data_IF_390237446931
#
_entry.id   IF_390237446931
#
_cell.length_a   1.000
_cell.length_b   1.000
_cell.length_c   1.000
_cell.angle_alpha   90.00
_cell.angle_beta   90.00
_cell.angle_gamma   90.00
#
_symmetry.space_group_name_H-M   'P 1'
#
loop_
_entity.id
_entity.type
_entity.pdbx_description
1 polymer ?
#
# COMPACT_ATOMS: atom_id res chain seq x y z
N UNK A 1 2.34 16.13 10.22
CA UNK A 1 3.94 16.59 9.65
C UNK A 1 4.73 15.49 9.68
N UNK A 2 5.23 15.11 8.54
CA UNK A 2 6.28 13.84 8.39
C UNK A 2 7.53 14.04 9.38
N UNK A 3 8.10 12.93 10.02
CA UNK A 3 9.28 12.86 10.41
C UNK A 3 10.51 13.69 10.09
N UNK A 4 11.18 14.24 10.77
CA UNK A 4 12.48 15.23 10.35
C UNK A 4 13.24 14.32 9.58
N UNK A 5 13.85 12.88 9.91
CA UNK A 5 14.53 12.15 9.71
C UNK A 5 14.11 11.34 8.42
N UNK A 6 12.48 12.07 7.52
CA UNK A 6 12.41 11.28 6.97
C UNK A 6 12.63 11.68 5.00
N UNK A 7 13.33 10.64 4.25
CA UNK A 7 13.12 10.24 3.51
C UNK A 7 12.41 10.92 2.21
N UNK A 8 12.22 12.22 1.77
CA UNK A 8 11.30 12.29 0.79
C UNK A 8 11.97 12.11 -0.27
N UNK A 9 11.15 11.62 -1.60
CA UNK A 9 12.00 11.83 -3.11
C UNK A 9 10.88 12.11 -3.82
N UNK A 10 11.42 13.50 -4.42
CA UNK A 10 10.73 14.19 -5.51
C UNK A 10 10.77 13.93 -6.66
N UNK A 11 9.45 13.90 -7.48
CA UNK A 11 9.49 13.19 -8.55
C UNK A 11 8.79 14.23 -9.47
N UNK A 12 9.26 14.13 -11.03
CA UNK A 12 8.36 15.01 -12.04
C UNK A 12 7.00 15.65 -11.76
N UNK A 13 6.94 17.07 -12.31
CA UNK A 13 5.62 17.22 -12.25
C UNK A 13 4.79 17.63 -10.92
N UNK A 14 3.77 17.57 -10.66
CA UNK A 14 2.18 17.44 -10.30
C UNK A 14 1.36 16.33 -10.22
N UNK A 15 0.97 15.75 -9.11
CA UNK A 15 -0.50 14.93 -9.55
C UNK A 15 -1.57 16.01 -9.23
N UNK A 16 -2.59 15.33 -9.46
CA UNK A 16 -4.46 15.92 -8.92
C UNK A 16 -4.55 14.93 -7.89
N UNK A 17 -4.95 15.35 -7.13
CA UNK A 17 -5.44 14.41 -5.73
C UNK A 17 -7.19 14.74 -5.51
N UNK A 18 -7.52 14.20 -5.57
CA UNK A 18 -9.47 14.19 -5.35
C UNK A 18 -9.73 13.90 -4.36
N UNK A 19 -10.00 14.95 -3.42
CA UNK A 19 -10.32 14.43 -1.80
C UNK A 19 -11.65 14.45 -1.55
N UNK A 20 -11.94 13.58 -0.60
CA UNK A 20 -13.65 13.50 -0.10
C UNK A 20 -14.39 15.01 -0.79
N UNK A 21 -13.89 16.12 -0.50
CA UNK A 21 -14.47 17.68 -0.05
C UNK A 21 -14.80 17.63 -1.79
N UNK A 22 -14.58 16.83 -2.86
CA UNK A 22 -14.54 17.04 -4.07
C UNK A 22 -13.97 17.67 -4.75
N UNK A 23 -12.65 18.50 -4.38
CA UNK A 23 -12.19 19.59 -4.56
C UNK A 23 -10.34 18.82 -5.12
N UNK A 24 -10.20 18.90 -6.71
CA UNK A 24 -9.27 18.49 -7.25
C UNK A 24 -8.22 19.54 -6.59
N UNK A 25 -6.84 19.00 -6.01
CA UNK A 25 -5.54 19.57 -5.50
C UNK A 25 -4.70 19.16 -6.69
N UNK A 26 -3.62 19.88 -6.93
CA UNK A 26 -2.43 20.16 -7.55
C UNK A 26 -1.48 20.16 -6.40
N UNK A 27 -0.89 18.94 -6.30
CA UNK A 27 0.30 19.10 -5.40
C UNK A 27 1.78 18.46 -6.02
N UNK A 28 2.60 18.52 -5.89
CA UNK A 28 4.43 18.14 -6.01
C UNK A 28 3.75 16.73 -5.98
N UNK A 29 4.73 15.79 -7.34
CA UNK A 29 5.21 14.36 -6.93
C UNK A 29 5.69 14.29 -6.06
N UNK A 30 6.03 13.42 -4.57
CA UNK A 30 6.42 13.36 -3.63
C UNK A 30 6.29 11.91 -3.19
N UNK A 31 7.18 11.24 -2.98
CA UNK A 31 6.89 9.70 -2.54
C UNK A 31 8.14 9.78 -1.23
N UNK A 32 7.59 8.58 -0.48
CA UNK A 32 8.67 8.56 0.50
C UNK A 32 8.31 6.69 0.95
N UNK A 33 9.39 6.04 1.29
CA UNK A 33 9.03 4.33 1.95
C UNK A 33 9.08 4.60 3.36
N UNK A 34 8.20 3.52 3.38
CA UNK A 34 7.79 3.60 4.81
C UNK A 34 7.63 2.35 5.15
N UNK A 35 8.05 2.04 6.17
CA UNK A 35 8.04 0.62 7.01
C UNK A 35 6.71 0.38 7.60
N UNK A 36 5.73 -0.59 7.88
CA UNK A 36 4.70 -0.68 8.42
C UNK A 36 4.76 -2.23 9.60
N UNK A 37 4.11 -1.92 10.41
CA UNK A 37 3.39 -3.27 11.35
C UNK A 37 2.32 -3.20 11.47
N UNK A 38 1.34 -4.19 11.29
CA UNK A 38 -0.24 -4.37 11.84
C UNK A 38 -0.61 -5.52 11.46
N UNK A 39 -1.14 -6.48 12.55
CA UNK A 39 -2.10 -7.46 12.50
C UNK A 39 -1.26 -8.81 11.41
N UNK A 40 0.13 -8.65 11.90
CA UNK A 40 1.17 -9.89 11.58
C UNK A 40 1.20 -9.73 10.14
N UNK A 41 0.88 -8.44 9.52
CA UNK A 41 1.86 -8.29 8.01
C UNK A 41 3.15 -7.07 8.93
N UNK A 42 4.34 -7.22 8.19
CA UNK A 42 4.81 -6.32 7.74
C UNK A 42 5.45 -6.19 6.81
N UNK A 43 6.24 -4.71 6.01
CA UNK A 43 6.83 -4.39 4.67
C UNK A 43 6.79 -3.14 4.94
N UNK A 44 7.41 -3.05 3.82
CA UNK A 44 7.82 -1.57 3.75
C UNK A 44 7.74 -1.22 1.99
N UNK A 45 7.41 -0.13 1.52
CA UNK A 45 6.44 0.31 0.34
C UNK A 45 6.44 1.54 0.68
N UNK A 46 6.51 1.78 -0.95
CA UNK A 46 6.91 3.88 -1.61
C UNK A 46 5.08 4.17 -1.23
N UNK A 47 5.14 5.15 -0.17
CA UNK A 47 4.03 5.94 0.34
C UNK A 47 4.29 6.86 -0.96
N UNK A 48 2.82 7.40 -1.70
CA UNK A 48 2.38 8.94 -1.96
C UNK A 48 2.68 10.25 -0.96
N UNK A 49 3.96 10.91 -0.62
CA UNK A 49 3.11 12.10 0.33
C UNK A 49 2.45 13.04 -0.33
N UNK A 50 1.40 12.79 0.32
CA UNK A 50 -0.19 14.31 0.28
C UNK A 50 -0.44 14.39 1.82
N UNK A 51 -1.23 15.96 1.88
CA UNK A 51 -1.88 16.39 2.81
C UNK A 51 -3.22 15.24 3.33
N UNK A 52 -3.77 14.78 4.14
CA UNK A 52 -4.78 13.86 4.80
C UNK A 52 -5.00 14.72 5.60
N UNK A 53 -6.68 14.61 5.61
CA UNK A 53 -7.24 15.54 6.70
C UNK A 53 -6.87 14.76 8.09
N UNK A 54 -6.54 15.58 9.05
CA UNK A 54 -5.60 14.76 9.94
C UNK A 54 -6.82 14.09 11.16
N UNK A 55 -7.97 12.85 10.11
CA UNK A 55 -8.36 11.47 10.90
C UNK A 55 -7.31 10.36 10.57
N UNK A 56 -6.77 10.83 9.96
CA UNK A 56 -5.66 9.26 9.20
C UNK A 56 -3.93 9.64 9.28
N UNK A 57 -3.15 9.44 9.27
CA UNK A 57 -1.90 9.49 9.25
C UNK A 57 -1.17 8.52 8.12
N UNK A 58 -1.94 7.39 7.73
CA UNK A 58 -2.07 6.48 5.99
C UNK A 58 -2.49 5.85 5.69
N UNK A 59 -2.94 6.31 4.44
CA UNK A 59 -4.03 5.45 3.83
C UNK A 59 -2.87 4.21 2.42
N UNK A 60 -3.81 3.03 3.12
CA UNK A 60 -3.02 1.45 2.08
C UNK A 60 -4.38 1.79 0.87
N UNK A 61 -3.88 1.79 -0.25
CA UNK A 61 -5.00 2.73 -1.29
C UNK A 61 -4.39 1.01 -2.43
N UNK A 62 -5.78 1.42 -3.52
CA UNK A 62 -6.16 0.22 -4.11
C UNK A 62 -4.42 -0.62 -4.72
N UNK A 63 -3.41 0.40 -5.23
CA UNK A 63 -2.19 -0.13 -5.44
C UNK A 63 -1.75 -1.34 -4.72
N UNK A 64 -1.88 -0.99 -3.32
CA UNK A 64 -0.95 -1.92 -2.03
C UNK A 64 -1.99 -3.09 -1.94
N UNK A 65 -3.90 -3.09 -2.09
CA UNK A 65 -4.41 -3.71 -1.66
C UNK A 65 -3.93 -4.99 -3.04
N UNK A 66 -3.65 -4.38 -4.11
CA UNK A 66 -4.13 -5.28 -5.69
C UNK A 66 -2.33 -5.98 -5.27
N UNK A 67 -1.28 -5.44 -4.94
CA UNK A 67 -0.18 -6.49 -5.04
C UNK A 67 -0.26 -7.24 -3.54
N UNK A 68 -0.51 -6.87 -1.83
CA UNK A 68 -1.00 -7.51 -1.17
C UNK A 68 -2.19 -8.79 -1.06
N UNK A 69 -3.25 -8.28 -1.40
CA UNK A 69 -4.11 -9.22 -1.78
C UNK A 69 -4.62 -9.54 -0.40
N UNK A 70 -4.39 -8.66 0.76
CA UNK A 70 -4.81 -9.60 2.20
C UNK A 70 -6.09 -9.26 2.41
N UNK A 71 -6.51 -10.78 3.11
CA UNK A 71 -7.45 -11.18 3.71
C UNK A 71 -8.51 -10.13 4.77
N UNK A 72 -9.23 -9.25 4.56
CA UNK A 72 -9.73 -8.15 5.07
C UNK A 72 -11.30 -8.67 6.03
N UNK A 73 -10.75 -8.62 7.43
CA UNK A 73 -12.62 -9.20 7.93
C UNK A 73 -12.86 -7.85 8.92
N UNK A 74 -13.87 -7.59 7.54
CA UNK A 74 -14.86 -5.92 8.34
C UNK A 74 -15.57 -6.34 10.14
N UNK A 75 -15.85 -7.43 10.21
CA UNK A 75 -16.60 -8.01 11.30
C UNK A 75 -15.54 -7.89 12.58
N UNK A 76 -14.45 -8.51 12.64
CA UNK A 76 -13.27 -8.73 13.74
C UNK A 76 -11.98 -7.41 13.45
N UNK A 77 -12.68 -6.77 12.23
CA UNK A 77 -12.12 -5.39 11.76
C UNK A 77 -9.98 -5.91 11.71
N UNK A 78 -10.06 -7.10 11.27
CA UNK A 78 -8.25 -7.63 10.67
C UNK A 78 -8.13 -7.30 9.49
N UNK A 79 -6.70 -6.56 8.91
CA UNK A 79 -6.07 -7.03 7.97
C UNK A 79 -4.94 -8.40 8.13
N UNK A 80 -5.19 -9.46 7.19
CA UNK A 80 -4.20 -9.98 7.51
C UNK A 80 -3.61 -10.99 6.10
N UNK A 81 -2.31 -11.26 6.44
CA UNK A 81 -1.60 -11.43 4.93
C UNK A 81 -2.29 -12.93 4.13
N UNK A 82 -2.37 -12.75 3.15
CA UNK A 82 -3.33 -13.67 2.32
C UNK A 82 -2.67 -15.17 2.69
N UNK A 83 -3.80 -16.19 2.49
CA UNK A 83 -3.30 -17.31 3.13
C UNK A 83 -2.50 -17.86 1.64
N UNK A 84 -1.46 -18.48 1.58
CA UNK A 84 -0.87 -19.43 0.53
C UNK A 84 -1.24 -20.68 0.61
N UNK A 85 -1.87 -20.91 -0.09
CA UNK A 85 -2.03 -23.07 -0.31
C UNK A 85 -0.50 -23.01 -1.13
N UNK A 86 -0.03 -23.20 0.04
CA UNK A 86 1.63 -23.83 -0.41
C UNK A 86 1.59 -25.18 -1.21
N UNK A 87 0.65 -25.84 -1.25
CA UNK A 87 0.22 -27.25 -1.67
C UNK A 87 -0.02 -27.17 -3.14
N UNK A 88 -0.69 -26.28 -3.44
CA UNK A 88 -0.99 -25.60 -4.50
C UNK A 88 -0.73 -24.92 -5.66
N UNK A 89 0.79 -24.06 -4.74
CA UNK A 89 1.72 -23.61 -5.17
C UNK A 89 2.92 -24.94 -6.25
N UNK A 90 3.23 -25.51 -4.73
CA UNK A 90 4.18 -26.33 -5.27
C UNK A 90 3.52 -27.60 -6.62
N UNK A 91 2.43 -27.72 -7.03
CA UNK A 91 1.78 -28.56 -7.65
C UNK A 91 1.84 -27.65 -9.14
N UNK A 92 1.83 -26.27 -9.14
CA UNK A 92 1.76 -25.44 -10.14
C UNK A 92 3.47 -25.52 -10.46
N UNK A 93 4.39 -25.73 -9.34
CA UNK A 93 6.05 -25.64 -9.82
C UNK A 93 5.87 -26.78 -10.39
N UNK A 94 5.74 -28.14 -9.92
CA UNK A 94 5.89 -29.33 -10.42
C UNK A 94 4.83 -29.46 -11.84
N UNK A 95 4.18 -28.95 -12.40
CA UNK A 95 3.46 -28.91 -13.42
C UNK A 95 3.72 -28.52 -14.94
N UNK A 96 4.80 -28.60 -15.33
CA UNK A 96 4.69 -28.44 -16.88
C UNK A 96 6.09 -29.07 -17.44
N UNK A 97 6.41 -30.31 -17.80
CA UNK A 97 7.99 -30.33 -18.70
C UNK A 97 7.35 -29.82 -19.75
N UNK A 98 8.14 -28.77 -20.63
CA UNK A 98 8.36 -28.08 -21.70
C UNK A 98 8.23 -29.17 -22.98
N UNK A 99 7.36 -29.76 -23.59
CA UNK A 99 7.18 -30.43 -24.48
C UNK A 99 7.35 -29.43 -25.94
#
# INVERSE_FOLDING_TARGET
>A
MLPADMRVREGPGCIVVKYADGKPRRVPRRSATFSYEFDGLYGSDDFLVIELSGSFDCVFGIPWLARHQPHIDWLARTVRPRDIDVNAVLASLCGTPNR
#
